data_IF_061111677987
#
_entry.id   IF_061111677987
#
_cell.length_a   1.000
_cell.length_b   1.000
_cell.length_c   1.000
_cell.angle_alpha   90.00
_cell.angle_beta   90.00
_cell.angle_gamma   90.00
#
_symmetry.space_group_name_H-M   'P 1'
#
loop_
_entity.id
_entity.type
_entity.pdbx_description
1 polymer ?
#
# COMPACT_ATOMS: atom_id res chain seq x y z
N UNK A 1 2.40 -20.16 21.48
CA UNK A 1 1.97 -18.92 21.30
C UNK A 1 1.23 -18.22 22.27
N UNK A 2 2.06 -17.15 22.46
CA UNK A 2 2.01 -15.95 23.87
C UNK A 2 0.77 -15.55 23.40
N UNK A 3 -0.13 -15.01 24.82
CA UNK A 3 -1.56 -14.64 24.93
C UNK A 3 -1.56 -13.03 23.96
N UNK A 4 -0.43 -12.39 24.04
CA UNK A 4 -0.09 -11.19 23.53
C UNK A 4 -0.51 -11.17 22.35
N UNK A 5 0.30 -12.28 21.69
CA UNK A 5 0.41 -12.63 20.27
C UNK A 5 -1.42 -12.87 19.50
N UNK A 6 -2.22 -14.26 20.13
CA UNK A 6 -3.16 -14.35 20.04
C UNK A 6 -4.36 -13.34 20.31
N UNK A 7 -4.09 -12.27 20.71
CA UNK A 7 -5.13 -11.24 20.98
C UNK A 7 -4.65 -10.27 19.94
N UNK A 8 -3.10 -9.75 19.46
CA UNK A 8 -2.53 -8.76 18.30
C UNK A 8 -3.55 -9.40 17.20
N UNK A 9 -3.37 -10.61 17.02
CA UNK A 9 -3.87 -11.63 15.71
C UNK A 9 -5.23 -11.67 15.29
N UNK A 10 -5.70 -11.37 16.78
CA UNK A 10 -7.46 -11.09 16.57
C UNK A 10 -7.75 -9.49 16.00
N UNK A 11 -7.30 -8.72 16.55
CA UNK A 11 -7.67 -7.18 16.94
C UNK A 11 -6.93 -7.35 14.95
N UNK A 12 -6.18 -7.59 14.57
CA UNK A 12 -5.52 -7.72 13.22
C UNK A 12 -6.88 -8.11 12.33
N UNK A 13 -6.94 -9.12 12.31
CA UNK A 13 -8.44 -9.69 11.90
C UNK A 13 -9.83 -9.10 11.93
N UNK A 14 -9.73 -8.41 13.14
CA UNK A 14 -11.22 -7.58 13.36
C UNK A 14 -11.25 -6.17 12.58
N UNK A 15 -9.80 -5.43 12.51
CA UNK A 15 -9.54 -4.48 11.45
C UNK A 15 -9.66 -5.12 9.95
N UNK A 16 -9.44 -6.11 9.64
CA UNK A 16 -9.40 -6.66 8.20
C UNK A 16 -10.84 -6.73 7.51
N UNK A 17 -11.77 -7.63 8.72
CA UNK A 17 -13.09 -7.46 8.56
C UNK A 17 -13.75 -5.85 8.87
N UNK A 18 -13.87 -5.25 9.57
CA UNK A 18 -14.12 -3.72 9.48
C UNK A 18 -13.81 -3.41 8.28
N UNK A 19 -12.61 -2.93 7.64
CA UNK A 19 -12.22 -2.60 6.43
C UNK A 19 -12.65 -3.54 5.31
N UNK A 20 -12.95 -4.77 5.34
CA UNK A 20 -13.89 -4.83 3.89
C UNK A 20 -15.34 -4.77 3.97
N UNK A 21 -15.69 -4.67 4.77
CA UNK A 21 -17.15 -4.14 5.36
C UNK A 21 -17.25 -2.66 4.98
N UNK A 22 -16.57 -1.98 5.05
CA UNK A 22 -16.61 -0.12 4.63
C UNK A 22 -16.54 -0.55 3.23
N UNK A 23 -15.60 -1.31 2.78
CA UNK A 23 -14.84 -1.35 1.32
C UNK A 23 -16.36 -1.05 0.38
N UNK A 24 -16.35 0.17 -0.31
CA UNK A 24 -17.89 0.47 -1.53
C UNK A 24 -18.88 1.52 -0.65
N UNK A 25 -18.71 1.23 0.85
CA UNK A 25 -20.05 2.06 1.73
C UNK A 25 -19.20 3.86 1.53
N UNK A 26 -17.91 3.36 2.18
CA UNK A 26 -16.89 4.83 2.51
C UNK A 26 -15.72 4.73 2.39
N UNK A 27 -14.80 5.69 2.24
CA UNK A 27 -13.21 5.82 2.03
C UNK A 27 -13.01 5.23 3.39
N UNK A 28 -12.54 4.22 3.57
CA UNK A 28 -11.69 3.35 4.71
C UNK A 28 -10.39 3.79 4.81
N UNK A 29 -10.00 4.87 4.51
CA UNK A 29 -8.28 5.62 4.79
C UNK A 29 -8.16 4.87 6.21
N UNK A 30 -8.89 5.07 7.14
CA UNK A 30 -8.16 4.61 8.68
C UNK A 30 -8.51 3.25 9.02
N UNK A 31 -8.96 2.41 8.25
CA UNK A 31 -9.23 1.05 8.38
C UNK A 31 -7.87 0.68 8.21
N UNK A 32 -8.01 0.85 6.51
CA UNK A 32 -6.56 0.77 5.88
C UNK A 32 -5.25 1.05 6.58
N UNK A 33 -5.12 2.08 7.14
CA UNK A 33 -4.21 2.09 8.19
C UNK A 33 -3.81 1.92 9.32
N UNK A 34 -4.75 1.19 9.61
CA UNK A 34 -4.66 0.13 10.70
C UNK A 34 -4.97 -1.26 10.29
N UNK A 35 -4.82 -1.40 9.57
CA UNK A 35 -4.39 -2.57 8.57
C UNK A 35 -3.20 -2.68 8.47
N UNK A 36 -2.44 -1.89 7.71
CA UNK A 36 -1.01 -1.58 7.44
C UNK A 36 -0.54 -1.50 8.39
N UNK A 37 -0.39 -1.12 9.96
CA UNK A 37 -0.04 -1.12 10.97
C UNK A 37 -0.53 -2.19 11.93
N UNK A 38 -0.94 -3.03 12.00
CA UNK A 38 -1.51 -4.73 12.52
C UNK A 38 -0.55 -5.49 11.65
N UNK A 39 -0.46 -5.19 9.99
CA UNK A 39 0.54 -6.20 9.35
C UNK A 39 1.72 -6.03 9.60
N UNK A 40 2.25 -4.97 9.60
CA UNK A 40 3.85 -4.37 10.39
C UNK A 40 4.04 -4.94 11.50
N UNK A 41 3.66 -4.22 12.69
CA UNK A 41 3.52 -4.45 13.70
C UNK A 41 3.55 -6.05 14.46
N UNK A 42 2.44 -6.54 14.04
CA UNK A 42 1.74 -7.43 14.88
C UNK A 42 2.28 -8.81 13.64
N UNK A 43 1.69 -8.95 12.63
CA UNK A 43 1.71 -9.94 11.66
C UNK A 43 3.40 -10.02 11.41
N UNK A 44 4.05 -9.49 10.78
CA UNK A 44 5.29 -9.23 10.40
C UNK A 44 6.30 -9.48 11.56
N UNK A 45 6.84 -9.23 13.09
CA UNK A 45 6.94 -9.90 14.13
C UNK A 45 6.88 -11.29 14.26
N UNK A 46 5.51 -11.51 14.36
CA UNK A 46 4.85 -12.71 14.47
C UNK A 46 5.39 -14.19 13.30
N UNK A 47 5.61 -13.67 12.09
CA UNK A 47 6.28 -14.70 11.33
C UNK A 47 7.92 -14.32 11.64
N UNK A 48 8.76 -13.19 11.81
CA UNK A 48 10.05 -13.48 11.93
C UNK A 48 10.55 -14.11 13.57
N UNK A 49 9.64 -13.91 14.12
CA UNK A 49 9.37 -14.65 15.52
C UNK A 49 9.67 -16.50 15.31
N UNK A 50 8.37 -16.91 14.24
CA UNK A 50 8.23 -18.43 13.91
C UNK A 50 9.60 -18.56 12.83
N UNK A 51 10.02 -17.61 11.50
CA UNK A 51 10.58 -18.03 10.53
C UNK A 51 11.57 -17.28 10.45
N UNK A 52 12.77 -16.84 11.31
CA UNK A 52 13.78 -15.88 11.50
C UNK A 52 14.59 -15.74 10.71
N UNK A 53 14.88 -14.90 9.84
CA UNK A 53 15.83 -15.00 8.72
C UNK A 53 16.90 -14.71 9.83
N UNK A 54 17.78 -15.45 8.70
CA UNK A 54 19.29 -15.65 8.76
C UNK A 54 20.17 -14.20 8.49
N UNK A 55 19.37 -13.03 8.70
CA UNK A 55 20.34 -12.24 8.04
C UNK A 55 20.52 -11.51 9.69
N UNK A 56 22.35 -10.80 9.42
CA UNK A 56 22.76 -10.20 10.80
C UNK A 56 21.96 -9.34 11.15
N UNK A 57 21.35 -8.33 10.12
CA UNK A 57 20.42 -7.01 10.70
C UNK A 57 18.69 -7.38 11.20
N UNK A 58 18.41 -8.26 10.33
CA UNK A 58 16.41 -8.02 10.20
C UNK A 58 16.10 -9.49 11.40
N UNK A 59 16.94 -9.61 12.45
CA UNK A 59 15.89 -10.08 13.32
C UNK A 59 15.40 -9.59 14.48
N UNK A 60 15.13 -9.95 15.52
CA UNK A 60 14.17 -9.53 16.90
C UNK A 60 14.82 -9.20 17.95
N UNK A 61 15.62 -8.11 18.01
CA UNK A 61 16.45 -8.52 19.51
C UNK A 61 15.88 -8.61 20.93
N UNK A 62 14.82 -8.72 21.30
CA UNK A 62 13.86 -8.88 22.25
C UNK A 62 13.07 -10.02 22.03
N UNK A 63 12.60 -10.75 23.20
CA UNK A 63 12.31 -11.88 23.22
C UNK A 63 10.50 -11.72 22.83
N UNK A 64 9.72 -12.20 22.05
CA UNK A 64 8.53 -12.33 22.00
C UNK A 64 7.84 -11.97 22.98
N UNK A 65 7.63 -12.26 24.34
CA UNK A 65 7.02 -11.80 24.78
C UNK A 65 7.06 -10.63 25.78
N UNK A 66 8.07 -9.71 25.30
CA UNK A 66 8.61 -8.91 26.31
C UNK A 66 7.89 -7.63 24.68
N UNK A 67 8.49 -8.35 23.47
CA UNK A 67 7.87 -7.28 22.24
C UNK A 67 5.96 -7.47 21.98
N UNK A 68 5.62 -8.08 22.40
CA UNK A 68 4.32 -8.32 21.57
C UNK A 68 3.61 -8.14 23.23
N UNK A 69 4.13 -7.89 24.32
CA UNK A 69 3.55 -7.15 25.61
C UNK A 69 3.43 -5.59 25.76
N UNK A 70 4.24 -5.36 25.06
CA UNK A 70 3.94 -3.43 24.57
C UNK A 70 3.24 -3.30 23.41
N UNK A 71 3.43 -3.87 22.32
CA UNK A 71 3.47 -3.42 21.60
C UNK A 71 1.65 -3.68 20.94
N UNK A 72 1.38 -4.95 21.28
CA UNK A 72 -0.57 -5.53 21.04
C UNK A 72 -1.32 -4.63 22.35
N UNK A 73 -0.83 -4.15 23.18
CA UNK A 73 -1.84 -3.16 24.29
C UNK A 73 -1.73 -1.98 23.59
N UNK A 74 -1.02 -1.08 23.01
CA UNK A 74 -0.61 -0.04 22.36
C UNK A 74 -1.49 -0.06 21.20
N UNK A 75 -1.42 -1.06 20.34
CA UNK A 75 -2.07 -1.15 18.82
C UNK A 75 -3.92 -1.54 19.07
N UNK A 76 -3.98 -2.13 20.03
CA UNK A 76 -5.53 -2.36 20.79
C UNK A 76 -6.09 -1.54 20.78
N UNK A 77 -5.81 0.09 21.63
CA UNK A 77 -5.89 0.80 22.14
C UNK A 77 -5.96 1.80 20.63
N UNK A 78 -4.99 2.32 20.48
CA UNK A 78 -5.06 3.03 19.19
C UNK A 78 -6.28 2.14 17.82
N UNK A 79 -6.27 0.97 17.89
CA UNK A 79 -7.38 0.69 17.00
C UNK A 79 -8.88 0.60 17.34
N UNK A 80 -8.95 0.39 18.88
CA UNK A 80 -10.22 0.89 19.19
C UNK A 80 -10.65 2.23 19.48
N UNK A 81 -9.57 3.55 19.53
CA UNK A 81 -10.21 4.76 19.19
C UNK A 81 -10.46 4.79 17.80
N UNK A 82 -9.83 4.55 17.23
CA UNK A 82 -10.40 5.06 15.25
C UNK A 82 -11.53 4.14 15.30
N UNK A 83 -11.61 3.26 15.83
CA UNK A 83 -12.85 2.13 15.29
C UNK A 83 -13.96 2.67 16.28
N UNK A 84 -14.09 2.81 17.15
CA UNK A 84 -15.54 3.04 18.01
C UNK A 84 -15.61 4.69 18.10
N UNK A 85 -14.63 5.75 18.15
CA UNK A 85 -14.32 7.17 18.23
C UNK A 85 -14.56 7.96 16.92
N UNK A 86 -13.46 7.73 16.54
CA UNK A 86 -13.63 8.56 14.89
C UNK A 86 -14.52 8.06 13.99
N UNK A 87 -14.68 6.90 13.93
CA UNK A 87 -15.55 5.90 13.03
C UNK A 87 -16.69 6.78 12.54
N UNK A 88 -17.65 7.02 13.52
CA UNK A 88 -19.14 8.14 13.39
C UNK A 88 -18.91 9.09 12.76
N UNK A 89 -18.21 9.83 13.09
CA UNK A 89 -17.59 11.18 12.60
C UNK A 89 -17.35 11.28 11.59
N UNK A 90 -16.10 10.59 10.70
CA UNK A 90 -15.87 10.54 9.34
C UNK A 90 -17.27 9.32 8.11
N UNK A 91 -18.27 9.01 9.00
CA UNK A 91 -19.33 8.51 7.77
C UNK A 91 -19.86 9.92 7.15
N UNK A 92 -19.39 11.12 7.31
CA UNK A 92 -19.78 12.06 6.24
C UNK A 92 -20.16 11.32 4.68
N UNK A 93 -20.61 10.95 4.27
CA UNK A 93 -21.00 10.58 2.93
C UNK A 93 -20.44 11.41 2.11
N UNK A 94 -19.43 12.28 2.04
CA UNK A 94 -18.91 12.78 0.58
C UNK A 94 -19.26 12.37 -0.73
N UNK A 95 -19.94 13.37 -1.47
CA UNK A 95 -20.64 13.17 -2.42
C UNK A 95 -19.79 13.20 -3.77
N UNK A 96 -19.38 11.91 -4.29
CA UNK A 96 -18.85 11.32 -5.08
C UNK A 96 -18.96 12.26 -6.01
N UNK A 97 -20.04 12.31 -6.47
CA UNK A 97 -20.18 13.68 -7.90
C UNK A 97 -19.76 14.87 -7.52
N UNK A 98 -19.05 15.22 -6.84
CA UNK A 98 -18.65 16.56 -6.20
C UNK A 98 -17.30 16.48 -6.84
N UNK A 99 -16.00 15.74 -7.06
CA UNK A 99 -15.38 14.89 -7.65
C UNK A 99 -14.92 15.89 -8.87
N UNK A 100 -16.02 15.31 -10.15
CA UNK A 100 -16.02 15.64 -11.30
C UNK A 100 -15.95 17.52 -11.57
N UNK A 101 -16.27 18.09 -10.50
CA UNK A 101 -16.14 19.41 -10.53
C UNK A 101 -14.70 20.05 -9.78
N UNK A 102 -13.86 19.29 -9.45
CA UNK A 102 -12.59 19.69 -9.03
C UNK A 102 -11.53 19.21 -9.91
N UNK A 103 -11.97 18.88 -10.98
CA UNK A 103 -11.06 18.26 -12.19
C UNK A 103 -9.42 19.02 -12.49
N UNK A 104 -9.89 20.50 -12.88
CA UNK A 104 -8.96 21.49 -12.50
C UNK A 104 -8.10 21.14 -11.25
N UNK A 105 -8.83 21.50 -10.26
CA UNK A 105 -7.46 21.31 -9.14
C UNK A 105 -6.76 20.04 -9.47
N UNK A 106 -7.51 18.76 -9.71
CA UNK A 106 -7.01 17.59 -9.64
C UNK A 106 -5.44 17.26 -10.39
N UNK A 107 -5.46 17.97 -12.01
CA UNK A 107 -5.16 18.03 -12.94
C UNK A 107 -3.53 18.53 -12.45
N UNK A 108 -3.66 20.29 -11.30
CA UNK A 108 -2.99 20.99 -11.41
C UNK A 108 -2.09 19.84 -9.93
N UNK A 109 -2.66 19.63 -9.33
CA UNK A 109 -1.98 18.67 -8.78
C UNK A 109 -1.36 17.54 -8.78
N UNK A 110 -2.08 16.90 -9.53
CA UNK A 110 -1.12 15.93 -10.66
C UNK A 110 -0.11 16.16 -11.42
N UNK A 111 -0.12 17.74 -12.11
CA UNK A 111 0.95 18.53 -12.40
C UNK A 111 2.19 18.77 -11.47
N UNK A 112 1.89 19.01 -10.10
CA UNK A 112 3.03 19.55 -9.20
C UNK A 112 3.76 17.98 -8.92
N UNK A 113 3.11 17.15 -8.68
CA UNK A 113 3.20 15.95 -8.58
C UNK A 113 4.33 15.80 -9.44
N UNK A 114 3.90 15.15 -10.77
CA UNK A 114 4.87 14.91 -11.97
C UNK A 114 6.40 15.99 -12.06
N UNK A 115 6.04 17.04 -11.81
CA UNK A 115 6.98 17.98 -11.76
C UNK A 115 8.14 17.84 -10.76
N UNK A 116 7.84 17.64 -9.04
CA UNK A 116 8.77 17.40 -8.00
C UNK A 116 8.97 16.72 -8.42
N UNK A 117 8.34 14.83 -8.83
CA UNK A 117 9.27 13.36 -9.47
C UNK A 117 10.18 13.67 -10.52
N UNK A 118 10.10 14.54 -11.19
CA UNK A 118 11.38 14.81 -12.18
C UNK A 118 12.52 15.73 -11.68
N UNK A 119 11.86 17.01 -10.78
CA UNK A 119 12.80 17.87 -10.22
C UNK A 119 13.54 17.61 -9.16
N UNK A 120 13.09 16.14 -8.96
CA UNK A 120 13.68 15.30 -6.91
C UNK A 120 14.93 14.63 -7.38
N UNK A 121 15.45 14.68 -8.91
CA UNK A 121 16.97 13.86 -9.11
C UNK A 121 17.75 15.65 -8.68
N UNK A 122 17.19 16.52 -9.23
CA UNK A 122 18.34 17.73 -9.45
C UNK A 122 18.38 18.72 -7.83
N UNK A 123 17.58 18.11 -6.92
CA UNK A 123 17.20 19.04 -5.50
C UNK A 123 18.52 18.30 -4.85
N UNK A 124 18.92 18.92 -3.96
CA UNK A 124 19.75 18.53 -2.64
C UNK A 124 19.46 17.96 -1.96
N UNK A 125 20.19 16.76 -1.68
CA UNK A 125 20.21 15.68 -0.35
C UNK A 125 18.75 15.94 0.97
N UNK A 126 18.89 16.98 1.64
CA UNK A 126 17.55 17.85 2.33
C UNK A 126 16.79 18.23 2.15
N UNK A 127 16.53 18.13 0.36
CA UNK A 127 15.22 18.63 0.01
C UNK A 127 14.56 17.23 -0.51
N UNK A 128 14.98 15.89 -0.43
CA UNK A 128 14.96 15.02 -1.82
C UNK A 128 13.56 14.57 -0.47
N UNK A 129 13.30 14.44 0.87
CA UNK A 129 11.75 14.07 1.44
C UNK A 129 10.65 14.68 1.57
N UNK A 130 10.77 15.99 1.00
CA UNK A 130 10.10 17.39 0.73
C UNK A 130 9.45 16.93 -1.19
N UNK A 131 10.59 16.46 -2.12
CA UNK A 131 10.30 16.15 -2.90
C UNK A 131 9.37 14.91 -3.09
N UNK A 132 10.12 14.06 -2.25
CA UNK A 132 9.14 12.53 -2.32
C UNK A 132 7.44 13.21 -1.87
N UNK A 133 7.49 13.67 -0.64
CA UNK A 133 6.23 14.14 -0.48
C UNK A 133 5.13 14.67 -1.71
N UNK A 134 5.94 16.15 -2.18
CA UNK A 134 5.22 16.40 -3.20
C UNK A 134 5.33 15.58 -4.21
N UNK A 135 5.75 14.74 -4.68
CA UNK A 135 5.70 13.80 -6.10
C UNK A 135 4.52 13.06 -5.98
N UNK A 136 4.27 12.29 -4.56
CA UNK A 136 3.16 11.52 -4.23
C UNK A 136 2.10 12.22 -4.76
N UNK A 137 2.14 13.75 -4.79
CA UNK A 137 0.78 14.19 -5.40
C UNK A 137 -0.20 13.72 -6.71
N UNK A 138 0.97 13.29 -7.26
CA UNK A 138 0.49 12.56 -8.40
C UNK A 138 -0.63 11.79 -8.67
N UNK A 139 -0.34 10.64 -7.47
CA UNK A 139 -1.82 9.46 -7.53
C UNK A 139 -2.36 10.07 -7.03
N UNK A 140 -2.82 11.16 -5.86
CA UNK A 140 -3.64 12.05 -5.09
C UNK A 140 -4.16 12.52 -6.70
N UNK A 141 -4.27 13.73 -6.97
CA UNK A 141 -4.32 14.28 -8.30
C UNK A 141 -5.37 13.07 -9.38
N UNK A 142 -4.53 11.64 -9.53
CA UNK A 142 -4.88 11.37 -10.34
C UNK A 142 -6.43 10.73 -10.46
N UNK A 143 -6.14 10.07 -8.76
CA UNK A 143 -7.55 9.96 -7.85
C UNK A 143 -8.53 11.20 -8.44
N UNK A 144 -8.47 11.73 -8.43
CA UNK A 144 -9.70 13.32 -8.48
C UNK A 144 -9.99 12.88 -10.07
N UNK A 145 -8.77 12.78 -11.46
CA UNK A 145 -8.92 12.82 -12.75
C UNK A 145 -9.86 11.89 -13.02
N UNK A 146 -10.19 10.58 -11.90
CA UNK A 146 -10.73 9.10 -12.50
C UNK A 146 -11.75 9.68 -12.13
N UNK A 147 -12.58 10.86 -11.61
CA UNK A 147 -14.26 11.16 -11.06
C UNK A 147 -14.28 12.16 -12.20
N UNK A 148 -13.44 12.07 -13.34
CA UNK A 148 -13.61 13.69 -14.22
C UNK A 148 -14.70 12.66 -15.73
N UNK A 149 -15.43 13.48 -15.92
CA UNK A 149 -16.36 13.32 -17.45
C UNK A 149 -15.14 13.12 -18.73
N UNK A 150 -14.55 13.80 -18.47
CA UNK A 150 -12.96 13.89 -19.76
C UNK A 150 -12.72 12.50 -19.97
N UNK A 151 -13.01 11.55 -21.05
CA UNK A 151 -11.87 11.12 -21.36
C UNK A 151 -10.54 10.68 -20.99
N UNK A 152 -9.90 11.91 -21.40
CA UNK A 152 -8.50 12.28 -21.65
C UNK A 152 -7.98 12.00 -20.03
N UNK A 153 -8.65 12.98 -19.25
CA UNK A 153 -8.28 12.75 -17.21
C UNK A 153 -8.64 11.11 -17.20
N UNK A 154 -9.11 10.98 -17.86
CA UNK A 154 -8.75 8.81 -17.11
C UNK A 154 -7.96 8.54 -17.94
N UNK A 155 -7.24 9.01 -19.03
CA UNK A 155 -6.63 8.22 -19.79
C UNK A 155 -5.29 8.17 -18.67
N UNK A 156 -5.10 9.92 -18.32
CA UNK A 156 -4.36 10.59 -17.57
C UNK A 156 -3.95 9.30 -15.98
N UNK A 157 -5.10 9.24 -15.53
CA UNK A 157 -5.51 7.64 -14.32
C UNK A 157 -4.89 6.90 -14.22
N UNK A 158 -5.10 6.03 -15.79
CA UNK A 158 -4.67 5.07 -16.22
C UNK A 158 -2.82 4.82 -16.69
N UNK A 159 -1.90 5.99 -17.28
CA UNK A 159 -1.45 6.48 -17.34
C UNK A 159 -0.43 6.46 -16.26
N UNK A 160 -1.12 6.93 -14.92
CA UNK A 160 -0.31 7.26 -13.53
C UNK A 160 -0.40 5.71 -12.91
N UNK A 161 -1.06 4.77 -12.99
CA UNK A 161 -1.24 3.10 -12.56
C UNK A 161 -0.13 2.42 -13.30
N UNK A 162 0.48 2.83 -14.79
CA UNK A 162 1.09 2.24 -15.82
C UNK A 162 2.98 2.66 -15.21
N UNK A 163 2.85 3.99 -14.90
CA UNK A 163 3.84 4.57 -14.69
C UNK A 163 4.68 4.36 -13.01
N UNK A 164 3.43 3.68 -12.22
CA UNK A 164 3.60 3.60 -10.27
C UNK A 164 4.56 2.14 -11.37
N UNK A 165 3.38 1.38 -11.73
CA UNK A 165 3.99 -0.07 -11.80
C UNK A 165 5.64 -0.17 -12.53
N UNK A 166 5.40 0.75 -13.55
CA UNK A 166 6.92 1.16 -14.13
C UNK A 166 8.32 1.29 -13.18
N UNK A 167 7.50 2.12 -13.08
CA UNK A 167 8.93 2.42 -11.66
C UNK A 167 8.63 1.38 -10.68
N UNK A 168 7.81 0.50 -10.42
CA UNK A 168 8.16 -0.11 -8.85
C UNK A 168 8.70 -1.77 -9.06
N UNK A 169 8.89 -2.13 -10.66
CA UNK A 169 9.50 -3.02 -11.56
C UNK A 169 11.11 -2.37 -11.59
N UNK A 170 11.10 -1.16 -11.97
CA UNK A 170 12.31 -0.66 -12.62
C UNK A 170 13.60 -0.48 -10.70
N UNK A 171 12.55 -0.44 -9.60
CA UNK A 171 13.32 -0.03 -8.42
C UNK A 171 13.28 -1.40 -7.80
N UNK A 172 12.84 -2.64 -8.01
CA UNK A 172 12.39 -3.68 -7.21
C UNK A 172 11.55 -3.15 -5.73
N UNK A 173 11.05 -2.02 -6.12
CA UNK A 173 10.51 -1.17 -4.77
C UNK A 173 8.74 -1.38 -5.14
N UNK A 174 8.07 -2.59 -4.19
CA UNK A 174 6.54 -2.52 -4.53
C UNK A 174 5.99 -2.26 -3.30
N UNK A 175 6.11 -1.71 -2.40
CA UNK A 175 5.98 -1.36 -1.34
C UNK A 175 4.73 0.46 -2.08
N UNK A 176 5.18 1.49 -2.55
CA UNK A 176 4.44 2.01 -2.97
C UNK A 176 3.57 1.47 -3.95
N UNK A 177 3.91 0.60 -4.79
CA UNK A 177 2.85 0.03 -5.62
C UNK A 177 1.64 -0.39 -4.61
N UNK A 178 1.71 -1.27 -3.74
CA UNK A 178 0.64 -2.09 -3.43
C UNK A 178 0.10 -0.85 -2.80
N UNK A 179 0.66 0.09 -1.94
CA UNK A 179 -0.08 1.41 -1.30
C UNK A 179 -0.84 2.29 -2.09
N UNK A 180 -0.37 2.71 -3.67
CA UNK A 180 -1.41 3.22 -4.43
C UNK A 180 -2.42 2.53 -5.23
N UNK A 181 -2.11 1.47 -5.13
CA UNK A 181 -3.18 0.36 -5.71
C UNK A 181 -3.82 -0.05 -4.88
N UNK A 182 -3.93 0.23 -3.71
CA UNK A 182 -5.08 -0.07 -2.77
C UNK A 182 -5.70 0.90 -2.50
N UNK A 183 -5.03 2.18 -2.79
CA UNK A 183 -6.00 3.65 -2.50
C UNK A 183 -6.71 3.75 -4.00
N UNK A 184 -6.37 3.77 -5.28
CA UNK A 184 -6.86 3.31 -6.59
C UNK A 184 -8.29 2.27 -5.98
N UNK A 185 -7.92 1.34 -5.71
CA UNK A 185 -9.25 0.39 -5.44
C UNK A 185 -10.01 0.71 -4.52
N UNK A 186 -9.94 1.33 -3.41
CA UNK A 186 -10.65 2.55 -2.64
C UNK A 186 -11.91 3.12 -3.14
N UNK A 187 -11.16 4.04 -4.10
CA UNK A 187 -11.72 4.77 -4.45
C UNK A 187 -12.93 4.43 -5.45
N UNK A 188 -12.17 3.22 -6.23
CA UNK A 188 -12.87 2.23 -7.48
C UNK A 188 -14.27 1.68 -7.06
N UNK A 189 -13.72 1.29 -5.84
CA UNK A 189 -15.00 0.08 -5.06
C UNK A 189 -15.66 1.36 -4.66
N UNK A 190 -15.52 2.43 -4.09
CA UNK A 190 -16.26 3.50 -3.69
C UNK A 190 -17.48 3.77 -4.24
N UNK A 191 -16.92 4.11 -6.25
CA UNK A 191 -17.59 4.55 -6.92
C UNK A 191 -18.70 3.21 -7.42
N UNK A 192 -18.44 2.13 -8.00
CA UNK A 192 -18.53 1.19 -8.63
C UNK A 192 -19.53 0.11 -7.53
N UNK A 193 -19.34 0.09 -6.09
CA UNK A 193 -20.09 -0.29 -5.27
C UNK A 193 -20.00 -2.12 -5.34
N UNK A 194 -18.98 -2.35 -5.30
CA UNK A 194 -18.86 -3.83 -6.03
C UNK A 194 -19.24 -5.01 -4.75
N UNK A 195 -19.47 -5.75 -5.25
CA UNK A 195 -20.33 -6.75 -4.40
C UNK A 195 -19.22 -7.58 -3.21
N UNK A 196 -19.41 -8.00 -1.90
CA UNK A 196 -18.53 -8.34 -1.18
C UNK A 196 -17.77 -9.73 -1.84
N UNK A 197 -18.45 -10.27 -2.35
CA UNK A 197 -17.54 -11.87 -3.31
C UNK A 197 -16.65 -11.07 -4.23
N UNK A 198 -16.98 -10.00 -5.10
CA UNK A 198 -16.05 -9.23 -6.22
C UNK A 198 -14.43 -9.00 -4.99
N UNK A 199 -15.23 -8.11 -3.92
CA UNK A 199 -13.58 -7.52 -3.12
C UNK A 199 -13.14 -8.96 -2.65
N UNK A 200 -13.63 -10.13 -2.15
CA UNK A 200 -12.88 -10.97 -1.41
C UNK A 200 -11.95 -11.32 -2.65
N UNK A 201 -12.95 -11.96 -3.70
CA UNK A 201 -12.09 -11.97 -5.33
C UNK A 201 -10.86 -11.83 -5.48
N UNK A 202 -11.04 -9.92 -5.64
CA UNK A 202 -9.98 -9.38 -6.33
C UNK A 202 -9.01 -9.29 -4.66
N UNK A 203 -8.87 -9.42 -3.75
CA UNK A 203 -7.84 -9.12 -2.59
C UNK A 203 -7.55 -10.69 -2.74
N UNK A 204 -8.12 -11.66 -2.60
CA UNK A 204 -7.21 -13.07 -3.03
C UNK A 204 -6.27 -12.89 -4.09
N UNK A 205 -6.81 -12.47 -5.04
CA UNK A 205 -5.85 -12.32 -6.09
C UNK A 205 -4.97 -11.62 -5.96
N UNK A 206 -4.94 -10.23 -5.52
CA UNK A 206 -3.87 -9.32 -4.77
C UNK A 206 -2.58 -10.32 -4.19
N UNK A 207 -3.12 -11.03 -3.27
CA UNK A 207 -2.58 -11.50 -2.40
C UNK A 207 -1.46 -12.44 -3.37
N UNK A 208 -2.29 -13.42 -3.80
CA UNK A 208 -1.50 -14.56 -4.54
C UNK A 208 -0.75 -13.72 -5.98
N UNK A 209 -0.64 -12.56 -6.50
CA UNK A 209 -0.05 -11.54 -7.06
C UNK A 209 1.26 -10.90 -6.33
N UNK A 210 1.16 -10.51 -5.05
CA UNK A 210 1.97 -9.82 -3.92
C UNK A 210 2.56 -11.04 -3.82
N UNK A 211 2.24 -12.18 -3.27
CA UNK A 211 3.12 -13.17 -3.10
C UNK A 211 4.03 -13.73 -4.09
N UNK A 212 3.98 -14.02 -5.59
CA UNK A 212 4.29 -14.05 -6.50
C UNK A 212 5.16 -12.91 -6.78
N UNK A 213 5.31 -11.59 -6.46
CA UNK A 213 6.56 -10.26 -6.49
C UNK A 213 7.35 -10.54 -5.49
N UNK A 214 6.99 -11.46 -4.28
CA UNK A 214 7.98 -11.07 -3.28
C UNK A 214 9.00 -12.32 -3.80
N UNK A 215 8.46 -13.57 -4.22
CA UNK A 215 9.03 -14.66 -4.51
C UNK A 215 10.16 -14.54 -5.53
N UNK A 216 9.60 -13.43 -6.83
CA UNK A 216 10.42 -13.39 -8.02
C UNK A 216 11.47 -12.59 -7.31
N UNK A 217 11.27 -12.05 -6.31
CA UNK A 217 12.52 -10.87 -5.17
C UNK A 217 13.24 -11.12 -4.98
N UNK A 218 13.20 -12.69 -3.82
CA UNK A 218 13.56 -13.24 -2.99
C UNK A 218 14.93 -14.07 -4.15
N UNK A 219 14.15 -14.76 -4.98
CA UNK A 219 15.11 -15.14 -6.05
C UNK A 219 16.22 -14.21 -6.99
N UNK A 220 15.58 -13.47 -7.44
CA UNK A 220 16.12 -12.44 -7.91
C UNK A 220 17.75 -11.77 -6.87
N UNK A 221 17.48 -11.73 -5.26
CA UNK A 221 18.31 -11.48 -4.97
C UNK A 221 19.27 -12.75 -4.44
N UNK A 222 18.74 -13.93 -4.51
CA UNK A 222 19.53 -15.27 -4.19
C UNK A 222 20.46 -15.31 -5.53
N UNK A 223 20.10 -14.91 -7.05
CA UNK A 223 20.74 -14.85 -7.73
C UNK A 223 21.92 -13.60 -7.94
N UNK A 224 21.82 -12.00 -7.78
CA UNK A 224 22.35 -11.66 -7.75
C UNK A 224 23.63 -11.58 -6.94
N UNK A 225 23.53 -11.95 -5.77
CA UNK A 225 24.28 -12.15 -4.39
C UNK A 225 25.50 -13.46 -4.58
N UNK A 226 24.91 -14.70 -5.37
CA UNK A 226 25.38 -15.70 -5.80
C UNK A 226 26.26 -16.30 -6.24
N UNK A 227 26.65 -14.76 -6.92
CA UNK A 227 27.95 -14.62 -8.03
C UNK A 227 27.70 -14.92 -9.37
N UNK A 228 26.35 -14.84 -9.81
CA UNK A 228 26.31 -14.65 -11.71
C UNK A 228 25.57 -13.16 -12.41
N UNK A 229 26.52 -12.66 -12.76
CA UNK A 229 25.87 -11.70 -13.78
C UNK A 229 25.78 -9.96 -13.35
N UNK A 230 26.92 -9.67 -13.78
CA UNK A 230 26.58 -8.16 -13.38
C UNK A 230 25.45 -7.38 -14.50
N UNK A 231 25.11 -7.91 -14.95
CA UNK A 231 23.47 -7.33 -15.95
C UNK A 231 22.50 -6.59 -15.13
N UNK A 232 22.17 -5.52 -16.22
CA UNK A 232 21.44 -4.15 -16.41
C UNK A 232 19.92 -4.87 -15.28
N UNK A 233 19.36 -4.63 -14.02
CA UNK A 233 18.75 -4.81 -13.12
C UNK A 233 17.23 -4.67 -13.73
N UNK A 234 16.64 -3.90 -14.75
CA UNK A 234 15.33 -3.85 -15.50
C UNK A 234 15.52 -5.38 -16.77
N UNK A 235 16.13 -5.57 -16.87
CA UNK A 235 15.47 -7.24 -17.89
C UNK A 235 15.16 -8.40 -17.12
N UNK A 236 16.10 -8.58 -16.22
CA UNK A 236 15.78 -9.71 -15.81
C UNK A 236 14.90 -10.07 -14.65
N UNK A 237 14.31 -8.82 -14.19
CA UNK A 237 13.01 -8.90 -13.42
C UNK A 237 12.04 -9.37 -14.34
N UNK A 238 11.79 -8.21 -15.78
CA UNK A 238 10.85 -8.91 -16.75
C UNK A 238 10.97 -10.04 -17.15
N UNK A 239 12.29 -10.79 -17.77
CA UNK A 239 11.82 -12.11 -18.37
C UNK A 239 11.61 -13.05 -16.98
N UNK A 240 12.29 -12.93 -15.61
CA UNK A 240 11.35 -13.55 -14.59
C UNK A 240 9.85 -13.74 -14.57
N UNK A 241 9.33 -12.34 -15.05
CA UNK A 241 7.97 -12.00 -14.74
C UNK A 241 7.47 -12.69 -16.07
N UNK A 242 7.99 -13.33 -16.91
CA UNK A 242 7.45 -13.85 -18.60
C UNK A 242 7.83 -15.51 -18.16
N UNK A 243 8.08 -16.11 -17.11
CA UNK A 243 8.24 -17.27 -17.38
C UNK A 243 7.41 -18.07 -16.29
N UNK A 244 6.55 -17.90 -15.00
CA UNK A 244 5.43 -18.33 -14.47
C UNK A 244 4.37 -17.68 -15.38
#
# INVERSE_FOLDING_TARGET
>A
MELWTIIGLLVVLLTFFVFINSLGKTLPVLEFMLLVAGLQWIVGPFVEYNYPSKHFKYYMYVEESVYMSYVVPAYLLFSGVILFRLFPYFKAVFPIWSFSKYEKYGFFIFSIGFIFDFLGGFLPNSLNFFSFILSNFKYAGAIILYFSNDRRMKILFIASIGYLFYNSLRTAMFHDFILWSTFFYMFWALKHKPSRRLILLTLTLALVFVGTLQTVKATFRSEVWGGGTRGTNSHFLLSSLLIV
#
